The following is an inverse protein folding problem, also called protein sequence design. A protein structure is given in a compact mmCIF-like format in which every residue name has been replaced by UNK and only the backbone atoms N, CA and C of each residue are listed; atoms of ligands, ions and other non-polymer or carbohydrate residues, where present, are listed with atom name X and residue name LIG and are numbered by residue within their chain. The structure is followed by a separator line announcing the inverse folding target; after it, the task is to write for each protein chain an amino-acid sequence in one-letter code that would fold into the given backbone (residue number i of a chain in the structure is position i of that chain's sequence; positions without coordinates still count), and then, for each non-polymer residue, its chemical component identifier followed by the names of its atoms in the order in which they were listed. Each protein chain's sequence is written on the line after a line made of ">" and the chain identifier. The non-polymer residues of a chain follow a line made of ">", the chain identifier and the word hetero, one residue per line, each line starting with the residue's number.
data_IF_811756363722
#
_entry.id   IF_811756363722
#
_cell.length_a   1.000
_cell.length_b   1.000
_cell.length_c   1.000
_cell.angle_alpha   90.00
_cell.angle_beta   90.00
_cell.angle_gamma   90.00
#
_symmetry.space_group_name_H-M   'P 1'
#
loop_
_entity.id
_entity.type
_entity.pdbx_description
1 polymer ?
#
# COMPACT_ATOMS: atom_id res chain seq x y z
N UNK A 1 28.29 -3.22 -1.53
CA UNK A 1 26.94 -3.28 -1.79
C UNK A 1 26.78 -1.83 -2.78
N UNK A 2 25.85 -2.39 -3.84
CA UNK A 2 25.37 -1.42 -4.67
C UNK A 2 24.14 -0.98 -4.45
N UNK A 3 23.82 -0.05 -4.33
CA UNK A 3 22.55 1.02 -3.55
C UNK A 3 21.90 1.55 -4.98
N UNK A 4 22.17 1.02 -6.16
CA UNK A 4 21.46 1.85 -7.39
C UNK A 4 20.23 0.98 -7.96
N UNK A 5 19.36 0.99 -8.31
CA UNK A 5 18.26 0.87 -8.91
C UNK A 5 18.97 -0.31 -10.15
N UNK A 6 18.32 -1.37 -10.53
CA UNK A 6 18.52 -2.10 -11.57
C UNK A 6 17.69 -1.61 -12.87
N UNK A 7 18.03 -1.75 -13.64
CA UNK A 7 17.52 -1.26 -15.08
C UNK A 7 16.00 -1.01 -14.73
N UNK A 8 14.91 -2.34 -14.41
CA UNK A 8 13.59 -2.55 -13.87
C UNK A 8 13.22 -1.52 -13.23
N UNK A 9 13.99 -1.53 -11.66
CA UNK A 9 13.85 -1.05 -10.90
C UNK A 9 13.40 0.66 -10.89
N UNK A 10 14.35 0.90 -12.07
CA UNK A 10 14.57 2.20 -12.84
C UNK A 10 13.31 3.01 -13.70
N UNK A 11 12.82 1.68 -14.75
CA UNK A 11 11.91 1.82 -15.54
C UNK A 11 10.53 2.26 -14.73
N UNK A 12 10.78 1.11 -13.33
CA UNK A 12 9.19 1.21 -12.59
C UNK A 12 9.41 2.35 -11.71
N UNK A 13 10.07 3.07 -11.71
CA UNK A 13 10.47 4.17 -10.81
C UNK A 13 9.91 5.63 -11.54
N UNK A 14 10.72 5.52 -12.81
CA UNK A 14 9.99 6.35 -14.02
C UNK A 14 8.24 6.29 -14.26
N UNK A 15 8.18 5.08 -14.61
CA UNK A 15 6.90 4.94 -14.88
C UNK A 15 6.15 5.82 -13.32
N UNK A 16 6.40 5.29 -12.39
CA UNK A 16 5.38 6.08 -11.30
C UNK A 16 5.93 7.08 -11.09
N UNK A 17 6.50 8.31 -11.39
CA UNK A 17 7.05 9.68 -11.72
C UNK A 17 5.59 10.06 -11.96
N UNK A 18 6.06 9.25 -13.51
CA UNK A 18 4.90 9.93 -14.78
C UNK A 18 3.67 10.04 -14.16
N UNK A 19 2.96 8.77 -13.57
CA UNK A 19 1.58 8.40 -13.41
C UNK A 19 1.47 9.82 -11.60
N UNK A 20 2.36 9.66 -10.98
CA UNK A 20 1.91 10.67 -9.57
C UNK A 20 1.97 12.09 -10.43
N UNK A 21 3.02 12.43 -11.58
CA UNK A 21 2.94 13.84 -12.03
C UNK A 21 1.63 14.73 -12.60
N UNK A 22 0.49 13.28 -12.86
CA UNK A 22 -0.84 13.33 -13.78
C UNK A 22 -1.52 13.20 -12.25
N UNK A 23 -1.05 12.61 -11.09
CA UNK A 23 -2.65 11.92 -9.91
C UNK A 23 -2.16 12.22 -9.01
N UNK A 24 -0.75 13.31 -8.21
CA UNK A 24 -0.93 13.30 -7.20
C UNK A 24 -1.32 14.52 -6.72
N UNK A 25 -1.59 15.50 -7.61
CA UNK A 25 -2.19 16.60 -6.84
C UNK A 25 -3.98 16.61 -6.75
N UNK A 26 -4.67 15.88 -7.67
CA UNK A 26 -5.60 15.24 -7.98
C UNK A 26 -6.27 14.31 -6.67
N UNK A 27 -5.86 14.39 -5.47
CA UNK A 27 -5.86 13.44 -4.16
C UNK A 27 -5.81 14.46 -3.10
N UNK A 28 -6.61 14.81 -2.24
CA UNK A 28 -6.45 15.27 -0.58
C UNK A 28 -5.10 14.77 -0.29
N UNK A 29 -4.48 15.54 0.47
CA UNK A 29 -3.21 15.55 1.55
C UNK A 29 -4.05 15.33 3.10
N UNK A 30 -3.13 14.62 3.92
CA UNK A 30 -3.42 14.65 4.97
C UNK A 30 -4.22 15.45 6.15
N UNK A 31 -4.23 16.82 5.57
CA UNK A 31 -4.07 18.10 6.39
C UNK A 31 -5.69 18.87 5.73
N UNK A 32 -6.76 17.74 4.19
CA UNK A 32 -7.79 18.14 3.81
C UNK A 32 -8.90 17.58 4.26
N UNK A 33 -10.06 17.92 4.91
CA UNK A 33 -11.00 17.79 4.76
C UNK A 33 -11.61 16.39 4.36
N UNK A 34 -11.64 16.22 2.79
CA UNK A 34 -11.85 15.10 2.27
C UNK A 34 -10.71 14.00 2.54
N UNK A 35 -9.54 14.27 3.29
CA UNK A 35 -8.55 12.88 2.84
C UNK A 35 -9.02 11.91 3.24
N UNK A 36 -9.92 11.77 4.26
CA UNK A 36 -10.10 10.40 5.13
C UNK A 36 -11.52 9.62 3.66
N UNK A 37 -12.51 10.48 3.45
CA UNK A 37 -12.96 10.27 2.27
C UNK A 37 -12.79 9.74 0.78
N UNK A 38 -11.67 10.13 0.50
CA UNK A 38 -11.13 9.77 -1.01
C UNK A 38 -10.11 8.77 -0.18
N UNK A 39 -9.64 8.09 0.45
CA UNK A 39 -8.34 7.32 0.63
C UNK A 39 -8.92 5.43 -0.36
N UNK A 40 -9.90 5.91 -0.31
CA UNK A 40 -10.61 4.27 -0.54
C UNK A 40 -10.57 4.67 -2.32
N UNK A 41 -10.84 5.95 -3.11
CA UNK A 41 -10.07 6.29 -4.77
C UNK A 41 -8.52 5.85 -4.34
N UNK A 42 -8.04 6.46 -4.07
CA UNK A 42 -6.83 6.68 -3.69
C UNK A 42 -5.98 5.37 -4.08
N UNK A 43 -6.84 4.30 -3.32
CA UNK A 43 -6.35 2.70 -2.96
C UNK A 43 -6.72 1.89 -4.54
N UNK A 44 -7.61 2.10 -4.51
CA UNK A 44 -8.39 1.96 -5.94
C UNK A 44 -7.19 2.54 -7.38
N UNK A 45 -7.15 3.78 -7.41
CA UNK A 45 -6.20 4.31 -8.30
C UNK A 45 -4.54 3.35 -8.39
N UNK A 46 -4.07 3.46 -7.33
CA UNK A 46 -2.62 3.25 -6.90
C UNK A 46 -2.62 1.45 -7.36
N UNK A 47 -3.73 0.70 -7.38
CA UNK A 47 -3.85 -0.34 -7.43
C UNK A 47 -4.15 -0.88 -9.22
N UNK A 48 -5.00 -0.08 -9.74
CA UNK A 48 -5.56 0.09 -10.80
C UNK A 48 -3.97 0.06 -12.17
N UNK A 49 -3.47 0.95 -11.55
CA UNK A 49 -2.01 1.61 -12.06
C UNK A 49 -1.02 0.81 -12.02
N UNK A 50 -0.86 -0.53 -10.95
CA UNK A 50 -0.20 -1.41 -10.81
C UNK A 50 1.14 -1.22 -9.94
N UNK A 51 0.48 0.19 -9.18
CA UNK A 51 1.19 0.81 -7.96
C UNK A 51 0.89 -0.20 -6.58
N UNK A 52 0.11 -1.10 -6.04
CA UNK A 52 -0.08 -1.53 -4.84
C UNK A 52 0.10 -3.32 -5.20
N UNK A 53 0.17 -3.38 -4.03
CA UNK A 53 0.74 -5.06 -3.94
C UNK A 53 1.28 -6.12 -4.32
N UNK A 54 2.28 -5.13 -4.91
CA UNK A 54 3.33 -5.59 -5.73
C UNK A 54 4.19 -6.72 -5.06
N UNK A 55 4.15 -7.12 -4.09
CA UNK A 55 5.17 -8.29 -2.91
C UNK A 55 3.88 -9.50 -2.81
N UNK A 56 2.84 -9.31 -3.23
CA UNK A 56 2.14 -10.40 -2.62
C UNK A 56 1.68 -11.12 -3.51
N UNK A 57 1.17 -12.32 -3.47
CA UNK A 57 0.72 -13.85 -3.77
C UNK A 57 -0.29 -13.08 -5.12
N UNK A 58 0.00 -13.73 -6.54
CA UNK A 58 -0.72 -13.55 -7.56
C UNK A 58 -2.32 -13.88 -7.78
N UNK A 59 -2.29 -15.43 -6.75
CA UNK A 59 -3.61 -15.89 -6.34
C UNK A 59 -4.47 -14.70 -5.93
N UNK A 60 -4.18 -13.85 -5.12
CA UNK A 60 -5.48 -12.97 -4.36
C UNK A 60 -5.29 -11.91 -4.97
N UNK A 61 -4.36 -11.50 -6.03
CA UNK A 61 -4.42 -10.36 -6.84
C UNK A 61 -3.44 -9.40 -6.84
N UNK A 62 -2.17 -9.65 -6.43
CA UNK A 62 -0.91 -9.27 -6.06
C UNK A 62 0.02 -9.57 -7.46
N UNK A 63 1.18 -9.01 -7.57
CA UNK A 63 2.16 -8.90 -8.12
C UNK A 63 3.16 -10.18 -8.37
N UNK A 64 3.31 -10.69 -7.10
CA UNK A 64 4.86 -11.23 -6.50
C UNK A 64 5.90 -11.05 -6.89
N UNK A 65 6.05 -9.53 -7.08
CA UNK A 65 7.49 -9.02 -7.09
C UNK A 65 8.33 -8.85 -6.09
N UNK A 66 9.78 -8.75 -5.97
CA UNK A 66 10.34 -8.40 -5.35
C UNK A 66 10.21 -7.10 -4.25
N UNK A 67 10.56 -7.14 -2.87
CA UNK A 67 10.07 -6.18 -1.74
C UNK A 67 10.35 -5.01 -2.13
N UNK A 68 11.83 -4.87 -2.61
CA UNK A 68 11.81 -3.50 -2.86
C UNK A 68 11.23 -2.68 -3.79
N UNK A 69 10.19 -3.00 -4.60
CA UNK A 69 8.93 -2.43 -5.25
C UNK A 69 8.02 -1.92 -4.35
N UNK A 70 7.88 -2.29 -3.40
CA UNK A 70 6.54 -1.56 -2.54
C UNK A 70 7.76 -0.35 -1.46
N UNK A 71 9.25 -0.22 -1.43
CA UNK A 71 10.14 0.63 -0.85
C UNK A 71 10.19 1.85 -2.30
N UNK A 72 10.42 1.48 -3.53
CA UNK A 72 10.17 2.92 -4.16
C UNK A 72 8.92 3.46 -4.65
N UNK A 73 7.80 2.82 -3.80
CA UNK A 73 6.53 3.42 -4.18
C UNK A 73 6.44 4.23 -3.11
N UNK A 74 6.96 3.65 -2.03
CA UNK A 74 6.75 4.48 -0.84
C UNK A 74 7.30 5.58 -1.08
N UNK A 75 8.45 5.97 -1.31
CA UNK A 75 9.47 6.96 -1.68
C UNK A 75 9.53 7.96 -2.34
N UNK A 76 8.05 7.50 -3.70
CA UNK A 76 8.01 8.28 -4.78
C UNK A 76 6.66 9.07 -4.16
N UNK A 77 5.90 8.08 -3.85
CA UNK A 77 4.88 8.77 -2.47
C UNK A 77 5.33 10.30 -1.62
N UNK A 78 6.56 9.91 -0.95
CA UNK A 78 6.80 10.98 -0.20
C UNK A 78 7.15 11.97 -0.85
N UNK A 79 8.33 11.82 -1.55
CA UNK A 79 8.58 12.91 -2.41
C UNK A 79 7.94 13.45 -3.43
N UNK A 80 6.57 13.04 -3.79
CA UNK A 80 5.68 13.72 -4.77
C UNK A 80 4.59 14.46 -3.90
N UNK A 81 4.68 14.21 -2.64
CA UNK A 81 3.60 14.41 -1.05
C UNK A 81 2.33 14.01 -1.57
N UNK A 82 2.68 12.75 -2.13
CA UNK A 82 1.41 12.20 -2.59
C UNK A 82 0.63 11.65 -1.34
N UNK A 83 -0.50 10.91 -0.79
CA UNK A 83 -1.18 10.61 0.12
C UNK A 83 0.25 9.17 0.05
N UNK A 84 0.25 8.65 1.09
CA UNK A 84 0.77 7.42 1.25
C UNK A 84 -0.05 6.02 0.91
N UNK A 85 0.22 5.02 0.50
CA UNK A 85 -0.60 4.31 0.38
C UNK A 85 -0.93 3.15 1.63
N UNK A 86 -1.98 2.27 2.01
CA UNK A 86 -2.83 1.95 2.56
C UNK A 86 -2.24 1.07 3.06
N UNK A 87 -1.87 0.97 4.62
CA UNK A 87 -0.91 0.06 4.87
C UNK A 87 -1.55 -1.03 6.02
N UNK A 88 -1.92 -2.04 4.77
CA UNK A 88 -2.50 -3.99 5.05
C UNK A 88 -1.76 -4.72 5.33
N UNK A 89 -0.60 -4.27 5.38
CA UNK A 89 0.66 -5.63 5.19
C UNK A 89 0.59 -6.43 6.51
N UNK A 90 0.68 -6.18 7.78
CA UNK A 90 0.34 -6.90 9.03
C UNK A 90 -0.91 -7.33 8.53
N UNK A 91 -2.21 -6.80 7.94
CA UNK A 91 -4.05 -7.74 7.81
C UNK A 91 -3.69 -8.79 6.53
N UNK A 92 -3.07 -8.38 5.53
CA UNK A 92 -2.34 -9.52 4.64
C UNK A 92 -2.01 -10.57 4.82
N UNK A 93 -0.78 -10.23 5.56
CA UNK A 93 0.26 -11.32 6.32
C UNK A 93 -0.46 -12.04 7.24
N UNK A 94 -1.11 -11.96 8.42
CA UNK A 94 -2.58 -12.14 9.14
C UNK A 94 -2.86 -13.09 8.60
N UNK A 95 -4.00 -12.49 7.98
CA UNK A 95 -4.39 -13.83 6.74
C UNK A 95 -3.88 -14.74 6.07
N UNK A 96 -2.94 -14.14 5.37
CA UNK A 96 -2.10 -15.39 4.59
C UNK A 96 -1.46 -16.33 4.85
N UNK A 97 -1.35 -16.38 6.29
CA UNK A 97 -0.50 -17.18 7.29
C UNK A 97 -1.41 -17.96 8.05
N UNK A 98 -2.73 -17.27 8.54
CA UNK A 98 -2.93 -18.46 9.66
C UNK A 98 -4.90 -18.12 8.86
N UNK A 99 -5.50 -17.64 8.30
CA UNK A 99 -6.64 -17.67 7.60
C UNK A 99 -6.79 -18.99 6.94
N UNK A 100 -7.97 -20.29 6.90
CA UNK A 100 -8.04 -20.90 6.02
C UNK A 100 -8.28 -20.72 4.63
N UNK A 101 -8.02 -21.97 3.62
CA UNK A 101 -7.80 -21.05 2.28
C UNK A 101 -9.49 -20.40 1.46
N UNK A 102 -10.50 -21.23 2.37
CA UNK A 102 -12.07 -19.98 1.87
C UNK A 102 -11.66 -18.61 2.02
N UNK A 103 -10.99 -18.54 3.96
CA UNK A 103 -11.18 -16.85 4.52
C UNK A 103 -9.94 -15.96 3.59
N UNK A 104 -8.92 -16.53 3.00
CA UNK A 104 -8.04 -15.73 2.09
C UNK A 104 -8.41 -15.73 0.75
N UNK A 105 -9.09 -16.68 0.25
CA UNK A 105 -10.03 -16.12 -0.67
C UNK A 105 -11.01 -15.29 -0.97
N UNK A 106 -11.87 -15.18 -0.07
CA UNK A 106 -12.89 -14.42 0.36
C UNK A 106 -12.33 -13.03 0.62
N UNK A 107 -11.31 -12.37 1.10
CA UNK A 107 -11.03 -11.51 2.15
C UNK A 107 -9.99 -10.79 1.36
N UNK A 108 -8.65 -11.61 0.96
CA UNK A 108 -7.70 -11.35 0.37
C UNK A 108 -7.69 -10.38 -0.99
N UNK A 109 -8.64 -10.47 -2.05
CA UNK A 109 -8.83 -9.96 -3.21
C UNK A 109 -9.38 -9.20 -3.22
N UNK A 110 -10.42 -8.55 -2.51
CA UNK A 110 -11.01 -7.43 -1.60
C UNK A 110 -10.13 -6.13 -1.05
N UNK A 111 -9.23 -6.88 -0.10
CA UNK A 111 -8.01 -5.76 0.76
C UNK A 111 -7.51 -5.60 -0.42
N UNK A 112 -6.70 -6.17 -1.28
CA UNK A 112 -5.55 -5.99 -2.21
C UNK A 112 -5.93 -4.82 -2.97
N UNK A 113 -7.21 -5.22 -3.91
CA UNK A 113 -7.67 -4.00 -4.92
C UNK A 113 -8.40 -2.62 -4.35
N UNK A 114 -8.48 -2.80 -3.47
CA UNK A 114 -8.96 -1.31 -2.53
C UNK A 114 -10.79 -1.20 -2.72
N UNK A 115 -11.49 -2.47 -3.18
CA UNK A 115 -12.84 -2.72 -3.38
C UNK A 115 -13.04 -2.49 -1.69
N UNK A 116 -12.60 -3.45 -0.33
CA UNK A 116 -12.81 -3.46 0.51
C UNK A 116 -12.04 -2.67 1.41
N UNK A 117 -12.80 -1.53 2.19
CA UNK A 117 -11.55 -1.34 3.04
C UNK A 117 -11.66 -2.01 4.73
N UNK A 118 -10.49 -1.94 5.35
CA UNK A 118 -9.96 -2.66 6.00
C UNK A 118 -8.57 -1.81 7.09
N UNK A 119 -8.98 -1.67 8.96
CA UNK A 119 -8.34 -0.94 9.28
C UNK A 119 -7.75 -2.36 10.53
N UNK A 120 -6.79 -1.44 11.20
CA UNK A 120 -5.58 -2.57 11.88
C UNK A 120 -5.98 -1.83 13.21
N UNK A 121 -6.80 -2.97 14.29
CA UNK A 121 -6.87 -2.36 15.93
C UNK A 121 -5.74 -2.56 16.66
N UNK A 122 -4.84 -2.29 16.69
CA UNK A 122 -3.64 -2.61 17.92
C UNK A 122 -4.02 -1.58 18.77
N UNK A 123 -4.19 -0.20 18.63
CA UNK A 123 -3.94 0.70 19.92
C UNK A 123 -5.88 -0.27 20.88
N UNK A 124 -5.49 0.18 21.84
CA UNK A 124 -6.75 -0.27 22.91
C UNK A 124 -6.01 1.05 23.88
N UNK A 125 -7.02 1.35 24.72
CA UNK A 125 -6.81 2.08 26.26
C UNK A 125 -6.29 0.98 27.33
N UNK A 126 -5.13 2.09 27.44
CA UNK A 126 -3.91 1.70 28.21
C UNK A 126 -2.84 0.05 28.19
N UNK A 127 -3.18 0.40 26.55
CA UNK A 127 -2.00 -0.97 26.00
C UNK A 127 -0.69 0.00 25.15
N UNK A 128 -0.47 1.03 25.41
CA UNK A 128 0.44 2.14 25.26
C UNK A 128 1.59 1.66 26.45
N UNK A 129 2.83 0.59 25.86
CA UNK A 129 3.70 1.04 27.46
C UNK A 129 3.96 2.20 27.62
N UNK A 130 3.85 2.55 28.93
CA UNK A 130 4.38 3.98 29.72
C UNK A 130 6.49 3.35 29.48
N UNK A 131 6.44 4.31 28.43
CA UNK A 131 8.28 4.55 28.81
C UNK A 131 7.90 5.21 30.04
N UNK A 132 8.38 4.52 31.29
CA UNK A 132 9.26 5.84 32.51
C UNK A 132 10.29 5.64 31.96
N UNK A 133 10.67 6.61 31.71
CA UNK A 133 11.93 7.57 31.93
C UNK A 133 12.63 7.19 33.33
#
# INVERSE_FOLDING_TARGET
>A
MDFRDSPEEAAFRDRLRAWLTERAGTFPSAGDDEYWTRQGEWHQALYGAGFFGLSWPRAYGGHELPPVYDVIVDEELARAGAPPRPSLGYLVVGLGRHASPELQQRFLPGMINGTQRWCQGFSEPGAARTWRR
#
